data_IF_996818890462
#
_entry.id   IF_996818890462
#
_cell.length_a   1.000
_cell.length_b   1.000
_cell.length_c   1.000
_cell.angle_alpha   90.00
_cell.angle_beta   90.00
_cell.angle_gamma   90.00
#
_symmetry.space_group_name_H-M   'P 1'
#
loop_
_entity.id
_entity.type
_entity.pdbx_description
1 polymer ?
#
# COMPACT_ATOMS: atom_id res chain seq x y z
N UNK A 1 29.78 -22.95 -25.30
CA UNK A 1 29.09 -23.21 -24.24
C UNK A 1 28.29 -22.14 -24.36
N UNK A 2 26.81 -22.71 -24.88
CA UNK A 2 25.52 -21.56 -24.85
C UNK A 2 25.39 -21.88 -23.25
N UNK A 3 25.78 -20.67 -22.16
CA UNK A 3 24.66 -20.69 -21.05
C UNK A 3 23.58 -20.09 -21.58
N UNK A 4 22.38 -21.24 -21.05
CA UNK A 4 21.02 -20.56 -20.84
C UNK A 4 20.93 -20.24 -19.83
N UNK A 5 20.02 -18.80 -20.05
CA UNK A 5 19.61 -17.70 -19.37
C UNK A 5 18.61 -18.20 -18.17
N UNK A 6 18.02 -18.00 -16.59
CA UNK A 6 17.15 -18.44 -15.90
C UNK A 6 15.80 -17.82 -16.79
N UNK A 7 14.69 -18.38 -16.06
CA UNK A 7 13.23 -18.60 -17.10
C UNK A 7 12.76 -17.13 -16.38
N UNK A 8 11.94 -16.92 -17.07
CA UNK A 8 11.47 -15.62 -16.63
C UNK A 8 10.31 -15.26 -15.38
N UNK A 9 10.82 -14.70 -14.22
CA UNK A 9 9.86 -14.96 -12.92
C UNK A 9 8.95 -14.51 -13.24
N UNK A 10 8.86 -13.38 -13.78
CA UNK A 10 7.78 -12.21 -14.27
C UNK A 10 7.31 -11.43 -13.31
N UNK A 11 6.42 -10.88 -13.04
CA UNK A 11 5.87 -9.50 -12.52
C UNK A 11 4.80 -9.72 -11.08
N UNK A 12 5.33 -8.80 -9.98
CA UNK A 12 4.79 -9.17 -8.80
C UNK A 12 3.32 -8.15 -9.22
N UNK A 13 2.26 -8.76 -9.27
CA UNK A 13 0.99 -8.18 -8.97
C UNK A 13 0.81 -6.97 -8.41
N UNK A 14 0.81 -5.79 -8.93
CA UNK A 14 0.64 -4.46 -8.51
C UNK A 14 1.90 -4.16 -8.33
N UNK A 15 3.01 -4.45 -9.31
CA UNK A 15 3.98 -3.80 -9.08
C UNK A 15 5.41 -4.55 -10.57
N UNK A 16 6.14 -3.67 -10.99
CA UNK A 16 7.43 -3.91 -12.08
C UNK A 16 8.58 -4.60 -11.35
N UNK A 17 9.70 -4.82 -12.23
CA UNK A 17 11.01 -5.15 -12.48
C UNK A 17 11.19 -4.49 -12.97
N UNK A 18 12.80 -3.27 -12.39
CA UNK A 18 14.14 -3.41 -13.40
C UNK A 18 15.08 -4.31 -13.79
N UNK A 19 14.90 -4.41 -15.23
CA UNK A 19 15.95 -5.70 -15.73
C UNK A 19 15.23 -6.48 -16.65
N UNK A 20 15.93 -6.49 -18.19
CA UNK A 20 15.65 -7.23 -19.29
C UNK A 20 16.33 -8.28 -19.48
N UNK A 21 17.39 -8.45 -18.77
CA UNK A 21 18.11 -9.97 -19.20
C UNK A 21 17.96 -10.92 -18.00
N UNK A 22 18.42 -12.30 -17.99
CA UNK A 22 18.97 -13.57 -17.48
C UNK A 22 19.61 -14.06 -17.28
N UNK A 23 20.69 -13.66 -18.47
CA UNK A 23 21.65 -14.44 -18.12
C UNK A 23 22.57 -14.28 -16.73
N UNK A 24 23.19 -15.36 -16.37
CA UNK A 24 23.72 -15.61 -15.20
C UNK A 24 24.41 -14.07 -14.92
N UNK A 25 24.35 -14.14 -13.11
CA UNK A 25 24.58 -12.71 -12.86
C UNK A 25 23.66 -11.85 -12.85
N UNK A 26 22.95 -11.53 -13.83
CA UNK A 26 21.76 -10.68 -14.13
C UNK A 26 21.15 -10.63 -12.96
N UNK A 27 20.87 -9.31 -12.67
CA UNK A 27 19.97 -8.98 -11.25
C UNK A 27 18.68 -8.07 -12.29
N UNK A 28 17.42 -8.79 -11.54
CA UNK A 28 16.04 -8.07 -11.52
C UNK A 28 16.12 -7.56 -9.79
N UNK A 29 15.42 -5.68 -10.38
CA UNK A 29 15.08 -4.91 -9.16
C UNK A 29 13.63 -5.24 -9.28
N UNK A 30 13.20 -4.93 -8.10
CA UNK A 30 11.34 -5.23 -8.21
C UNK A 30 10.97 -4.03 -7.36
N UNK A 31 9.62 -3.38 -7.63
CA UNK A 31 9.35 -2.15 -7.18
C UNK A 31 7.81 -2.13 -7.20
N UNK A 32 7.15 -1.68 -6.09
CA UNK A 32 5.66 -1.61 -5.76
C UNK A 32 4.81 -0.42 -6.57
N UNK A 33 3.78 -0.69 -7.00
CA UNK A 33 2.88 0.46 -7.21
C UNK A 33 2.10 1.42 -5.85
N UNK A 34 2.23 2.85 -6.10
CA UNK A 34 1.55 3.46 -4.91
C UNK A 34 0.84 3.14 -4.08
N UNK A 35 1.01 2.85 -2.46
CA UNK A 35 0.38 2.24 -1.54
C UNK A 35 0.65 0.81 -1.34
N UNK A 36 1.05 0.04 -2.14
CA UNK A 36 1.88 -1.06 -1.84
C UNK A 36 2.88 -1.35 -1.74
N UNK A 37 3.35 -2.23 -0.91
CA UNK A 37 4.71 -2.71 -0.05
C UNK A 37 4.98 -4.27 -0.43
N UNK A 38 6.58 -4.07 -0.82
CA UNK A 38 7.19 -5.16 -1.15
C UNK A 38 7.34 -5.95 0.18
N UNK A 39 6.79 -7.22 -0.35
CA UNK A 39 7.38 -8.43 0.87
C UNK A 39 7.84 -9.61 -0.01
N UNK A 40 9.52 -9.51 0.13
CA UNK A 40 10.32 -10.63 -0.36
C UNK A 40 11.72 -9.37 -0.23
N UNK A 41 12.44 -10.49 -1.60
CA UNK A 41 13.71 -10.12 -2.18
C UNK A 41 13.22 -8.89 -3.31
N UNK A 42 14.16 -7.48 -3.00
CA UNK A 42 14.12 -6.38 -3.22
C UNK A 42 14.51 -6.68 -5.12
N UNK A 43 15.84 -7.37 -4.70
CA UNK A 43 16.90 -8.23 -5.78
C UNK A 43 17.03 -9.42 -6.13
N UNK A 44 16.76 -9.64 -6.97
CA UNK A 44 17.51 -11.27 -7.16
C UNK A 44 18.37 -11.09 -8.53
N UNK A 45 19.02 -11.99 -8.58
CA UNK A 45 20.18 -12.59 -9.30
C UNK A 45 20.08 -13.81 -9.92
N UNK A 46 20.47 -14.04 -11.15
CA UNK A 46 20.57 -15.24 -11.97
C UNK A 46 21.74 -16.54 -11.16
N UNK A 47 21.30 -17.16 -10.60
CA UNK A 47 22.48 -18.40 -9.89
C UNK A 47 22.96 -19.01 -11.26
N UNK A 48 24.14 -19.57 -11.19
CA UNK A 48 24.71 -20.71 -12.19
C UNK A 48 25.03 -21.52 -11.52
N UNK A 49 25.01 -22.64 -12.02
CA UNK A 49 24.70 -24.35 -11.18
C UNK A 49 24.04 -25.10 -12.64
N UNK A 50 23.91 -26.32 -12.08
CA UNK A 50 23.05 -27.46 -12.51
C UNK A 50 22.10 -27.44 -12.44
N UNK A 51 21.62 -26.71 -11.67
CA UNK A 51 19.55 -26.24 -11.88
C UNK A 51 19.75 -24.49 -11.73
N UNK A 52 19.26 -23.61 -12.90
CA UNK A 52 19.58 -22.43 -12.89
C UNK A 52 18.09 -22.23 -12.27
N UNK A 53 17.85 -21.22 -11.22
CA UNK A 53 17.18 -20.31 -10.36
C UNK A 53 17.52 -19.31 -10.37
N UNK A 54 16.43 -18.64 -9.82
CA UNK A 54 16.29 -16.99 -9.29
C UNK A 54 17.26 -17.41 -7.35
N UNK A 55 18.06 -16.64 -7.07
CA UNK A 55 18.42 -16.47 -5.66
C UNK A 55 17.02 -16.58 -4.82
N UNK A 56 16.59 -15.77 -5.13
CA UNK A 56 14.97 -15.54 -4.41
C UNK A 56 13.89 -15.87 -5.42
N UNK A 57 12.39 -16.52 -4.41
CA UNK A 57 11.23 -16.35 -5.41
C UNK A 57 10.80 -14.73 -5.76
N UNK A 58 9.89 -14.59 -7.16
CA UNK A 58 9.54 -13.66 -6.75
C UNK A 58 8.61 -13.00 -5.84
N UNK A 59 8.89 -11.58 -5.40
CA UNK A 59 8.28 -11.12 -4.35
C UNK A 59 6.79 -10.56 -4.73
N UNK A 60 6.43 -10.30 -3.43
CA UNK A 60 4.85 -9.56 -4.02
C UNK A 60 4.46 -8.34 -3.20
N UNK A 61 3.81 -7.88 -4.17
CA UNK A 61 3.30 -6.04 -3.63
C UNK A 61 2.21 -6.75 -2.84
N UNK A 62 1.79 -6.05 -1.56
CA UNK A 62 0.87 -6.42 -0.46
C UNK A 62 0.67 -4.61 -0.16
N UNK A 63 -0.92 -4.65 -0.06
CA UNK A 63 -1.35 -3.57 0.75
C UNK A 63 -1.68 -3.73 2.37
N UNK A 64 -0.32 -3.72 3.10
CA UNK A 64 -0.31 -3.88 4.51
C UNK A 64 -1.64 -2.96 5.32
N UNK A 65 -1.68 -3.30 6.54
CA UNK A 65 -2.53 -2.55 7.58
C UNK A 65 -1.32 -1.69 7.80
N UNK A 66 -2.01 0.12 7.90
CA UNK A 66 -1.17 0.76 8.31
C UNK A 66 0.11 1.15 7.43
N UNK A 67 0.50 2.26 7.40
CA UNK A 67 1.37 2.92 6.67
C UNK A 67 1.78 3.79 7.17
N UNK A 68 3.00 4.40 7.03
CA UNK A 68 3.75 5.67 7.73
C UNK A 68 4.64 6.60 6.53
N UNK A 69 4.08 7.45 5.69
CA UNK A 69 4.04 8.21 4.70
C UNK A 69 4.81 9.85 4.80
N UNK A 70 5.63 9.91 3.68
CA UNK A 70 6.14 11.18 4.01
C UNK A 70 6.22 12.03 2.37
N UNK A 71 5.53 11.52 1.57
CA UNK A 71 5.33 11.79 0.39
C UNK A 71 4.49 13.45 0.59
N UNK A 72 4.42 14.21 -0.65
CA UNK A 72 3.40 15.42 -0.84
C UNK A 72 2.26 15.10 -1.22
N UNK A 73 2.45 13.46 -1.98
CA UNK A 73 0.95 12.85 -2.68
C UNK A 73 1.51 11.53 -2.48
N UNK A 74 0.03 10.48 -2.63
CA UNK A 74 0.35 9.52 -2.77
C UNK A 74 -0.79 8.58 -2.59
N UNK A 75 -1.05 7.56 -2.20
CA UNK A 75 -2.09 6.63 -1.85
C UNK A 75 -2.30 5.41 -0.88
N UNK A 76 -3.29 5.31 -0.23
CA UNK A 76 -3.40 4.88 1.02
C UNK A 76 -4.26 3.23 0.93
N UNK A 77 -4.38 2.14 0.83
CA UNK A 77 -4.86 1.06 0.79
C UNK A 77 -5.18 0.35 1.99
N UNK A 78 -6.53 -0.28 2.04
CA UNK A 78 -7.21 -0.68 3.51
C UNK A 78 -6.04 -2.22 3.03
N UNK A 79 -6.24 -3.13 4.24
CA UNK A 79 -5.38 -4.75 3.93
C UNK A 79 -5.69 -5.39 3.04
N UNK A 80 -5.06 -6.01 2.21
CA UNK A 80 -5.87 -6.94 0.93
C UNK A 80 -6.06 -5.96 -0.25
N UNK A 81 -6.35 -4.89 -0.35
CA UNK A 81 -7.24 -4.26 -1.42
C UNK A 81 -6.28 -4.46 -3.15
N UNK A 82 -7.09 -5.21 -3.26
CA UNK A 82 -8.24 -4.78 -3.77
C UNK A 82 -9.21 -5.76 -3.41
N UNK A 83 -9.23 -6.63 -3.21
CA UNK A 83 -9.87 -7.86 -2.24
C UNK A 83 -10.27 -7.07 -0.83
N UNK A 84 -11.20 -7.86 -0.21
CA UNK A 84 -11.55 -7.49 0.83
C UNK A 84 -10.76 -7.77 2.37
N UNK A 85 -11.02 -6.21 3.04
CA UNK A 85 -10.08 -6.16 3.95
C UNK A 85 -10.42 -7.55 5.11
N UNK A 86 -9.30 -7.74 5.91
CA UNK A 86 -10.05 -9.13 6.59
C UNK A 86 -10.62 -8.93 8.19
N UNK A 87 -11.53 -9.20 9.27
CA UNK A 87 -11.84 -8.41 10.64
C UNK A 87 -10.97 -8.10 11.64
N UNK A 88 -11.64 -7.85 12.76
CA UNK A 88 -10.13 -7.35 13.68
C UNK A 88 -9.61 -6.94 13.25
N UNK A 89 -9.18 -6.01 12.59
CA UNK A 89 -7.97 -5.01 11.95
C UNK A 89 -8.24 -3.36 13.13
N UNK A 90 -7.12 -3.46 13.25
CA UNK A 90 -6.83 -1.87 13.91
C UNK A 90 -5.51 -1.37 13.30
N UNK A 91 -5.94 -0.56 12.18
CA UNK A 91 -5.11 0.04 11.31
C UNK A 91 -4.37 1.52 11.63
N UNK A 92 -3.59 1.85 11.46
CA UNK A 92 -2.63 3.19 11.70
C UNK A 92 -2.25 3.82 10.17
N UNK A 93 -2.73 4.36 9.78
CA UNK A 93 -2.34 5.78 8.50
C UNK A 93 -1.95 7.02 8.89
N UNK A 94 -0.06 7.26 9.02
CA UNK A 94 0.19 8.48 9.00
C UNK A 94 0.82 9.12 7.75
N UNK A 95 0.31 10.58 7.33
CA UNK A 95 0.82 11.30 6.29
C UNK A 95 1.80 12.26 7.30
N UNK A 96 3.36 12.51 7.00
CA UNK A 96 3.67 13.91 6.97
C UNK A 96 3.97 14.52 5.67
N UNK A 97 3.46 15.74 5.31
CA UNK A 97 4.01 16.53 3.85
C UNK A 97 5.04 17.87 4.90
N UNK A 98 5.51 17.88 3.96
CA UNK A 98 6.62 19.42 4.09
C UNK A 98 5.54 20.55 4.84
N UNK A 99 6.18 21.37 5.92
CA UNK A 99 6.07 22.04 6.81
C UNK A 99 5.22 23.35 6.27
N UNK A 100 3.90 23.72 6.54
CA UNK A 100 2.93 24.73 5.77
C UNK A 100 1.85 24.50 4.37
N UNK A 101 2.47 23.00 4.48
CA UNK A 101 1.27 22.62 3.40
C UNK A 101 0.27 22.14 3.81
N UNK A 102 -0.80 22.23 3.31
CA UNK A 102 -2.43 21.58 3.74
C UNK A 102 -2.14 20.35 3.34
N UNK A 103 -2.81 19.02 3.65
CA UNK A 103 -3.20 18.15 2.75
C UNK A 103 -4.83 17.33 2.49
N UNK A 104 -4.92 17.47 1.42
CA UNK A 104 -5.66 17.12 0.87
C UNK A 104 -6.23 15.83 0.87
N UNK A 105 -7.59 14.86 1.23
CA UNK A 105 -7.74 13.72 0.88
C UNK A 105 -9.15 13.40 0.23
N UNK A 106 -8.71 12.52 -0.40
CA UNK A 106 -9.92 11.61 -1.41
C UNK A 106 -9.82 10.33 -1.08
N UNK A 107 -10.98 9.74 -1.12
CA UNK A 107 -11.47 8.42 -1.56
C UNK A 107 -12.06 8.20 -3.37
N UNK A 108 -10.96 7.61 -3.71
CA UNK A 108 -10.96 6.84 -4.96
C UNK A 108 -12.45 5.38 -5.20
N UNK A 109 -12.10 4.60 -3.96
CA UNK A 109 -12.94 3.29 -4.07
C UNK A 109 -12.97 3.76 -2.52
N UNK A 110 -14.54 3.23 -1.74
CA UNK A 110 -14.28 3.77 -0.12
C UNK A 110 -15.67 2.36 -0.04
N UNK A 111 -15.40 1.41 0.42
CA UNK A 111 -16.37 0.58 0.83
C UNK A 111 -16.26 -0.15 2.21
N UNK A 112 -16.76 0.21 3.01
CA UNK A 112 -16.50 -0.88 4.53
C UNK A 112 -18.16 -1.27 4.71
N UNK A 113 -17.88 -2.37 5.68
CA UNK A 113 -19.04 -3.20 6.40
C UNK A 113 -19.84 -2.33 7.65
N UNK A 114 -21.16 -2.71 7.76
CA UNK A 114 -21.78 -2.12 8.74
C UNK A 114 -21.02 -2.63 9.83
N UNK A 115 -20.50 -1.14 10.92
CA UNK A 115 -19.70 -1.55 12.17
C UNK A 115 -17.98 -1.31 12.04
N UNK A 116 -17.86 -1.35 10.86
CA UNK A 116 -16.18 -0.92 10.45
C UNK A 116 -16.22 0.90 10.20
N UNK A 117 -15.32 1.26 10.49
CA UNK A 117 -15.27 2.62 10.89
C UNK A 117 -13.85 3.03 10.12
N UNK A 118 -13.56 4.26 9.40
CA UNK A 118 -12.18 5.01 9.11
C UNK A 118 -12.43 6.12 9.92
N UNK A 119 -11.40 6.78 10.76
CA UNK A 119 -11.51 7.96 11.50
C UNK A 119 -10.51 8.56 10.97
N UNK A 120 -10.90 9.88 10.59
CA UNK A 120 -9.31 11.03 10.03
C UNK A 120 -9.10 11.90 11.13
N UNK A 121 -7.89 12.45 11.63
CA UNK A 121 -7.94 13.42 12.41
C UNK A 121 -6.69 14.14 11.62
N UNK A 122 -6.89 15.66 11.89
CA UNK A 122 -6.24 16.78 11.56
C UNK A 122 -4.98 17.25 12.39
N UNK A 123 -3.83 15.93 12.24
CA UNK A 123 -2.74 16.34 13.22
C UNK A 123 -1.66 15.05 12.99
N UNK A 124 -0.75 14.63 13.71
CA UNK A 124 0.03 13.74 13.84
C UNK A 124 -0.03 13.06 14.77
N UNK A 125 -1.89 12.25 15.23
CA UNK A 125 -2.01 11.19 16.24
C UNK A 125 -3.55 11.48 16.72
N UNK A 126 -3.79 10.66 17.55
CA UNK A 126 -5.69 10.55 17.83
C UNK A 126 -5.72 11.69 18.79
N UNK A 127 -5.20 12.76 19.42
CA UNK A 127 -5.31 13.66 20.40
C UNK A 127 -5.48 14.48 19.38
N UNK A 128 -4.90 14.18 18.09
CA UNK A 128 -5.89 15.91 16.59
C UNK A 128 -7.26 15.67 16.99
N UNK A 129 -8.08 16.89 16.39
CA UNK A 129 -8.97 17.66 15.65
C UNK A 129 -9.71 16.33 14.65
N UNK A 130 -10.85 15.30 15.33
CA UNK A 130 -11.52 14.52 13.95
C UNK A 130 -11.85 15.53 13.07
N UNK A 131 -11.48 14.99 11.69
CA UNK A 131 -12.24 15.54 10.34
C UNK A 131 -13.30 14.81 9.87
N UNK A 132 -13.08 13.91 10.49
CA UNK A 132 -14.75 12.55 9.93
C UNK A 132 -14.54 11.66 11.11
N UNK A 133 -15.60 10.66 10.66
CA UNK A 133 -15.64 9.11 10.92
C UNK A 133 -16.52 8.77 9.71
N UNK A 134 -15.87 8.23 9.04
CA UNK A 134 -16.51 7.11 8.12
C UNK A 134 -17.28 5.78 8.04
N UNK A 135 -17.93 5.43 7.63
CA UNK A 135 -18.62 3.98 7.24
C UNK A 135 -19.05 3.46 6.02
N UNK A 136 -19.64 2.29 5.44
CA UNK A 136 -20.22 1.82 4.38
C UNK A 136 -19.37 2.54 3.45
N UNK A 137 -20.08 3.06 2.51
CA UNK A 137 -19.83 4.51 1.62
C UNK A 137 -19.54 6.12 1.64
N UNK A 138 -19.93 6.24 2.83
CA UNK A 138 -19.72 7.35 3.28
C UNK A 138 -18.43 8.67 2.57
N UNK A 139 -17.52 7.96 2.79
CA UNK A 139 -16.15 8.98 2.06
C UNK A 139 -16.13 9.09 0.76
N UNK A 140 -17.11 8.66 -0.25
CA UNK A 140 -16.97 8.69 -1.75
C UNK A 140 -17.52 9.72 -1.96
N UNK A 141 -16.50 10.53 -2.78
CA UNK A 141 -17.03 11.88 -3.25
C UNK A 141 -16.86 13.21 -2.49
N UNK A 142 -16.02 12.81 -1.26
CA UNK A 142 -15.78 13.97 -0.22
C UNK A 142 -14.27 14.16 -0.54
N UNK A 143 -14.11 15.37 0.25
CA UNK A 143 -12.57 15.77 -0.24
C UNK A 143 -12.82 16.41 1.29
N UNK A 144 -11.30 15.94 2.11
CA UNK A 144 -11.38 16.33 3.39
C UNK A 144 -9.90 17.36 2.93
N UNK A 145 -10.11 18.53 3.54
CA UNK A 145 -8.66 18.92 4.11
C UNK A 145 -8.31 19.08 5.40
N UNK A 146 -7.13 19.52 5.27
CA UNK A 146 -6.30 19.56 6.71
C UNK A 146 -5.65 20.51 7.10
N UNK A 147 -5.96 21.43 7.96
CA UNK A 147 -4.95 22.13 8.14
C UNK A 147 -3.57 22.55 8.90
N UNK A 148 -3.62 20.64 9.35
CA UNK A 148 -1.95 20.14 9.61
C UNK A 148 -1.13 20.09 8.35
N UNK A 149 0.17 19.92 8.75
CA UNK A 149 1.36 18.88 7.96
C UNK A 149 1.09 17.55 7.61
N UNK A 150 0.48 17.22 9.19
CA UNK A 150 0.14 15.89 9.36
C UNK A 150 -1.17 15.66 9.32
N UNK A 151 -1.45 14.19 8.83
CA UNK A 151 -2.78 13.87 8.86
C UNK A 151 -2.89 12.62 9.43
N UNK A 152 -3.68 11.98 10.19
CA UNK A 152 -3.52 10.80 10.93
C UNK A 152 -5.01 9.82 10.89
N UNK A 153 -4.63 8.19 10.30
CA UNK A 153 -6.22 7.88 10.14
C UNK A 153 -6.35 6.62 11.00
N UNK A 154 -7.33 6.45 11.11
CA UNK A 154 -7.45 5.11 12.05
C UNK A 154 -8.53 4.49 11.38
N UNK A 155 -8.16 3.24 11.04
CA UNK A 155 -9.24 2.09 10.29
C UNK A 155 -9.52 0.92 11.28
N UNK A 156 -11.01 0.64 11.81
CA UNK A 156 -11.71 -0.15 12.64
C UNK A 156 -12.21 -1.06 11.57
N UNK A 157 -11.86 -2.25 11.51
CA UNK A 157 -12.86 -3.15 11.04
C UNK A 157 -13.42 -4.26 12.69
N UNK A 158 -14.35 -4.53 12.70
CA UNK A 158 -15.47 -5.25 13.73
C UNK A 158 -14.83 -7.04 13.54
N UNK A 159 -15.82 -7.59 14.19
CA UNK A 159 -15.26 -9.23 14.15
C UNK A 159 -16.68 -9.87 12.94
N UNK A 160 -17.17 -9.28 12.27
CA UNK A 160 -18.58 -9.38 11.74
C UNK A 160 -18.12 -8.77 9.90
N UNK A 161 -18.65 -9.38 8.97
CA UNK A 161 -18.83 -8.83 7.15
C UNK A 161 -17.51 -8.20 6.85
N UNK A 162 -17.23 -8.45 5.69
CA UNK A 162 -16.08 -8.09 4.86
C UNK A 162 -16.46 -7.09 4.10
N UNK A 163 -15.75 -5.90 3.56
CA UNK A 163 -16.19 -5.56 2.37
C UNK A 163 -14.97 -4.76 1.58
N UNK A 164 -15.12 -4.54 -0.07
CA UNK A 164 -13.85 -3.97 -0.25
C UNK A 164 -12.97 -3.07 0.19
N UNK A 165 -12.96 -2.33 1.16
CA UNK A 165 -12.25 -1.64 1.72
C UNK A 165 -12.15 -0.59 1.24
N UNK A 166 -11.15 0.65 1.03
CA UNK A 166 -10.68 1.81 0.40
C UNK A 166 -9.25 1.94 0.15
N UNK A 167 -9.47 2.96 -1.25
CA UNK A 167 -7.99 3.63 -1.61
C UNK A 167 -8.29 5.06 -1.58
N UNK A 168 -7.61 5.41 -0.78
CA UNK A 168 -7.32 7.00 -0.71
C UNK A 168 -6.63 7.47 -1.30
N UNK A 169 -7.04 8.75 -1.36
CA UNK A 169 -5.55 9.37 -2.31
C UNK A 169 -5.43 11.10 -1.96
N UNK A 170 -4.44 11.00 -1.52
CA UNK A 170 -3.97 12.64 -1.17
C UNK A 170 -2.71 13.10 -1.73
N UNK A 171 -2.77 14.38 -1.38
CA UNK A 171 -1.82 15.69 -1.87
C UNK A 171 -1.64 16.35 -1.34
#
# INVERSE_FOLDING_TARGET
>A
YNLEPCEDPGTPRFGWHTGISFGIGDSLVFSCNTGYRLKGAREIWCLGGGRRMWSAPLPRCVAECGSTVSNSEGVLLSPNYPLNYDNSHECVYSIQVETGKGINVSASTFQLAQGDILKVYDGGDSAAAVLGTFTGSTMLGLVLTSTSNHLWLEFYSDQEHTAGGFRLSYS
#
